data_IF_362342068951
#
_entry.id   IF_362342068951
#
_cell.length_a   1.000
_cell.length_b   1.000
_cell.length_c   1.000
_cell.angle_alpha   90.00
_cell.angle_beta   90.00
_cell.angle_gamma   90.00
#
_symmetry.space_group_name_H-M   'P 1'
#
loop_
_entity.id
_entity.type
_entity.pdbx_description
1 polymer ?
#
# COMPACT_ATOMS: atom_id res chain seq x y z
N UNK A 1 -3.24 44.40 -37.01
CA UNK A 1 -5.00 45.03 -37.30
C UNK A 1 -4.96 44.82 -35.57
N UNK A 2 -5.48 46.29 -34.88
CA UNK A 2 -6.08 47.68 -34.90
C UNK A 2 -5.01 48.34 -33.83
N UNK A 3 -4.76 49.46 -33.88
CA UNK A 3 -4.68 50.84 -32.95
C UNK A 3 -5.07 51.85 -34.24
N UNK A 4 -5.73 52.32 -34.20
CA UNK A 4 -6.45 53.72 -34.58
C UNK A 4 -5.34 54.82 -34.01
N UNK A 5 -5.42 55.46 -34.99
CA UNK A 5 -4.95 57.30 -34.63
C UNK A 5 -4.47 58.11 -33.53
N UNK A 6 -3.06 58.26 -33.61
CA UNK A 6 -2.36 59.59 -33.21
C UNK A 6 -2.34 60.47 -34.22
N UNK A 7 -2.96 61.17 -33.47
CA UNK A 7 -3.65 63.02 -34.10
C UNK A 7 -2.11 63.78 -34.60
N UNK A 8 -2.53 64.55 -35.78
CA UNK A 8 -1.43 65.72 -35.96
C UNK A 8 -0.69 66.11 -34.91
N UNK A 9 0.21 66.44 -35.53
CA UNK A 9 1.50 67.16 -34.78
C UNK A 9 2.29 67.78 -35.73
N UNK A 10 2.02 69.33 -35.97
CA UNK A 10 2.93 69.89 -36.89
C UNK A 10 4.12 69.91 -36.42
N UNK A 11 5.08 70.17 -37.50
CA UNK A 11 6.50 70.53 -37.21
C UNK A 11 6.84 71.89 -37.50
N UNK A 12 7.16 72.37 -36.27
CA UNK A 12 7.83 73.62 -35.52
C UNK A 12 8.99 73.59 -36.37
N UNK A 13 9.68 74.68 -36.77
CA UNK A 13 11.30 74.80 -37.38
C UNK A 13 12.05 75.16 -36.19
N UNK A 14 12.83 75.13 -36.04
CA UNK A 14 14.46 75.65 -35.55
C UNK A 14 14.10 76.70 -34.26
N UNK A 15 14.33 76.83 -33.23
CA UNK A 15 15.53 77.35 -31.95
C UNK A 15 15.50 76.45 -30.47
N UNK A 16 16.79 76.26 -30.36
CA UNK A 16 17.55 76.42 -29.26
C UNK A 16 16.75 74.94 -28.35
N UNK A 17 17.13 73.66 -28.89
CA UNK A 17 16.55 72.67 -27.87
C UNK A 17 17.04 72.83 -26.78
N UNK A 18 16.66 73.51 -25.72
CA UNK A 18 17.01 72.71 -24.52
C UNK A 18 15.92 72.10 -23.98
N UNK A 19 16.30 70.94 -24.17
CA UNK A 19 15.00 69.51 -23.80
C UNK A 19 14.88 70.06 -22.62
N UNK A 20 14.00 70.57 -22.48
CA UNK A 20 12.52 69.98 -21.02
C UNK A 20 11.87 69.36 -21.27
N UNK A 21 12.37 68.48 -21.09
CA UNK A 21 11.54 67.27 -20.92
C UNK A 21 12.15 66.68 -19.52
N UNK A 22 12.30 67.76 -18.39
CA UNK A 22 12.42 67.09 -16.71
C UNK A 22 11.16 67.06 -16.60
N UNK A 23 10.52 65.70 -16.37
CA UNK A 23 9.24 65.52 -15.47
C UNK A 23 8.97 66.22 -14.66
N UNK A 24 7.40 66.82 -14.48
CA UNK A 24 7.28 67.45 -13.01
C UNK A 24 7.53 66.28 -12.06
N UNK A 25 7.46 66.63 -10.96
CA UNK A 25 8.08 65.66 -9.51
C UNK A 25 7.18 64.89 -9.57
N UNK A 26 5.69 65.31 -9.62
CA UNK A 26 4.93 64.11 -9.28
C UNK A 26 4.44 63.11 -10.92
N UNK A 27 5.25 63.23 -11.83
CA UNK A 27 5.53 62.59 -12.86
C UNK A 27 6.62 61.49 -12.48
N UNK A 28 7.17 62.12 -12.04
CA UNK A 28 8.81 60.82 -11.44
C UNK A 28 8.34 60.17 -9.95
N UNK A 29 7.33 60.78 -9.20
CA UNK A 29 6.99 59.96 -7.91
C UNK A 29 5.32 58.84 -8.61
N UNK A 30 4.97 59.33 -9.60
CA UNK A 30 3.79 58.63 -9.85
C UNK A 30 4.55 56.98 -11.08
N UNK A 31 6.20 57.05 -11.71
CA UNK A 31 6.63 55.72 -12.24
C UNK A 31 7.47 55.49 -11.23
N UNK A 32 7.85 56.07 -10.33
CA UNK A 32 8.10 54.96 -8.79
C UNK A 32 7.21 54.35 -8.31
N UNK A 33 5.93 54.62 -8.37
CA UNK A 33 4.82 53.87 -7.77
C UNK A 33 4.85 52.45 -8.81
N UNK A 34 4.85 53.38 -9.72
CA UNK A 34 4.35 51.96 -10.40
C UNK A 34 5.58 50.83 -10.62
N UNK A 35 6.69 51.07 -10.50
CA UNK A 35 7.93 50.47 -10.47
C UNK A 35 7.73 49.13 -9.93
N UNK A 36 7.59 50.16 -8.07
CA UNK A 36 7.58 49.88 -7.06
C UNK A 36 6.35 48.69 -6.76
N UNK A 37 5.32 49.06 -7.54
CA UNK A 37 4.11 48.09 -7.30
C UNK A 37 4.62 46.64 -8.19
N UNK A 38 4.70 47.42 -9.63
CA UNK A 38 5.24 45.90 -10.38
C UNK A 38 6.32 45.21 -9.96
N UNK A 39 7.19 45.64 -8.93
CA UNK A 39 8.51 44.73 -8.64
C UNK A 39 7.96 44.01 -7.43
N UNK A 40 6.99 44.47 -7.01
CA UNK A 40 5.76 43.82 -5.57
C UNK A 40 4.86 42.80 -6.18
N UNK A 41 4.27 42.78 -7.36
CA UNK A 41 3.92 42.06 -7.85
C UNK A 41 4.71 40.85 -8.82
N UNK A 42 5.41 40.72 -9.32
CA UNK A 42 6.58 39.73 -9.89
C UNK A 42 6.70 38.91 -8.48
N UNK A 43 7.54 39.62 -7.58
CA UNK A 43 7.83 38.61 -6.32
C UNK A 43 6.74 38.14 -5.38
N UNK A 44 5.32 38.75 -5.49
CA UNK A 44 4.10 38.01 -4.85
C UNK A 44 4.23 36.12 -6.08
N UNK A 45 4.07 36.67 -7.27
CA UNK A 45 3.59 35.66 -8.22
C UNK A 45 5.05 34.56 -8.07
N UNK A 46 6.37 35.03 -7.47
CA UNK A 46 7.36 34.19 -7.82
C UNK A 46 7.19 32.99 -5.83
N UNK A 47 6.72 34.34 -5.53
CA UNK A 47 6.73 33.58 -4.05
C UNK A 47 5.46 32.46 -4.36
N UNK A 48 3.98 32.66 -4.68
CA UNK A 48 3.12 31.87 -5.40
C UNK A 48 3.66 30.48 -6.08
N UNK A 49 4.19 31.07 -7.11
CA UNK A 49 4.84 29.63 -7.68
C UNK A 49 6.07 28.77 -6.96
N UNK A 50 6.79 29.47 -6.21
CA UNK A 50 7.25 28.44 -5.13
C UNK A 50 6.93 27.69 -4.07
N UNK A 51 5.96 28.40 -4.07
CA UNK A 51 4.88 27.54 -2.79
C UNK A 51 4.58 26.09 -3.23
N UNK A 52 3.66 26.56 -4.54
CA UNK A 52 2.96 25.45 -5.85
C UNK A 52 4.07 24.52 -5.77
N UNK A 53 5.44 24.88 -6.35
CA UNK A 53 6.85 23.95 -6.54
C UNK A 53 6.80 23.06 -5.16
N UNK A 54 7.04 23.69 -4.35
CA UNK A 54 7.59 22.55 -3.20
C UNK A 54 5.98 21.96 -2.44
N UNK A 55 4.78 22.53 -2.65
CA UNK A 55 3.32 21.71 -2.17
C UNK A 55 3.69 20.17 -3.32
N UNK A 56 4.04 20.48 -4.43
CA UNK A 56 4.22 19.36 -5.37
C UNK A 56 5.09 18.51 -5.17
N UNK A 57 6.33 19.03 -5.01
CA UNK A 57 7.42 17.98 -4.50
C UNK A 57 7.27 17.38 -3.27
N UNK A 58 6.55 17.78 -1.87
CA UNK A 58 6.11 17.21 -0.71
C UNK A 58 5.14 15.88 -1.23
N UNK A 59 3.74 16.39 -2.04
CA UNK A 59 2.90 15.68 -2.11
C UNK A 59 3.59 14.41 -3.22
N UNK A 60 4.51 14.29 -3.87
CA UNK A 60 5.40 13.54 -4.92
C UNK A 60 6.14 12.35 -3.52
N UNK A 61 7.03 13.77 -3.15
CA UNK A 61 7.65 12.81 -2.02
C UNK A 61 6.77 11.82 -0.94
N UNK A 62 5.50 12.29 -0.28
CA UNK A 62 4.81 11.26 0.19
C UNK A 62 4.36 10.48 -0.27
N UNK A 63 3.58 10.41 -1.71
CA UNK A 63 3.34 9.29 -2.55
C UNK A 63 4.47 8.10 -2.77
N UNK A 64 5.44 9.36 -2.62
CA UNK A 64 6.65 7.85 -2.83
C UNK A 64 6.91 7.08 -1.80
N UNK A 65 7.22 7.73 -0.32
CA UNK A 65 7.25 7.34 0.59
C UNK A 65 6.01 5.83 1.45
N UNK A 66 4.77 6.34 1.13
CA UNK A 66 3.54 5.72 1.29
C UNK A 66 3.96 4.36 0.68
N UNK A 67 4.17 4.49 -0.42
CA UNK A 67 4.74 3.64 -1.55
C UNK A 67 5.71 2.53 -1.08
N UNK A 68 6.41 3.11 -0.60
CA UNK A 68 7.96 2.45 -0.20
C UNK A 68 7.86 1.45 1.44
N UNK A 69 6.66 2.27 2.30
CA UNK A 69 6.28 1.89 3.78
C UNK A 69 5.10 0.56 3.44
N UNK A 70 4.47 0.52 2.28
CA UNK A 70 3.52 -0.33 1.90
C UNK A 70 4.61 -1.75 1.73
N UNK A 71 5.50 -1.41 0.97
CA UNK A 71 6.20 -2.70 0.02
C UNK A 71 6.94 -2.92 1.27
N UNK A 72 7.41 -2.15 1.74
CA UNK A 72 8.01 -3.02 3.48
C UNK A 72 7.47 -3.77 4.64
N UNK A 73 6.21 -3.15 4.40
CA UNK A 73 5.05 -4.27 5.37
C UNK A 73 4.99 -5.29 4.32
N UNK A 74 4.66 -5.25 3.43
CA UNK A 74 4.15 -6.69 2.55
C UNK A 74 5.15 -7.42 2.71
N UNK A 75 6.71 -6.92 2.62
CA UNK A 75 7.89 -7.95 2.46
C UNK A 75 7.67 -8.48 4.46
N UNK A 76 7.80 -7.77 5.30
CA UNK A 76 8.02 -8.21 6.33
C UNK A 76 6.27 -9.25 6.72
N UNK A 77 5.14 -9.06 5.92
CA UNK A 77 3.84 -10.05 6.43
C UNK A 77 4.24 -10.46 5.65
N UNK A 78 5.43 -11.19 4.63
CA UNK A 78 5.68 -12.55 3.91
C UNK A 78 7.01 -13.12 4.82
N UNK A 79 7.22 -12.29 5.28
CA UNK A 79 8.69 -12.95 6.08
C UNK A 79 8.57 -13.81 7.13
N UNK A 80 7.02 -13.19 7.50
CA UNK A 80 6.53 -13.87 8.97
C UNK A 80 5.15 -15.13 8.78
N UNK A 81 4.84 -14.93 7.74
CA UNK A 81 4.30 -16.07 7.05
C UNK A 81 4.80 -17.08 6.38
N UNK A 82 6.60 -16.82 6.34
CA UNK A 82 7.27 -18.09 5.69
C UNK A 82 7.99 -18.75 7.09
N UNK A 83 8.25 -17.85 8.16
CA UNK A 83 8.77 -18.52 9.18
C UNK A 83 7.43 -19.12 9.87
N UNK A 84 6.27 -18.94 10.23
CA UNK A 84 5.05 -19.31 10.85
C UNK A 84 5.48 -20.51 9.56
N UNK A 85 5.25 -20.85 8.01
CA UNK A 85 5.17 -22.26 7.50
C UNK A 85 5.87 -23.00 7.90
N UNK A 86 7.04 -22.69 8.20
CA UNK A 86 8.44 -23.65 8.45
C UNK A 86 8.08 -24.13 9.82
N UNK A 87 7.99 -23.32 10.47
CA UNK A 87 7.52 -23.86 12.50
C UNK A 87 6.76 -24.74 12.23
N UNK A 88 5.07 -24.87 11.06
CA UNK A 88 3.96 -25.17 11.30
C UNK A 88 4.25 -26.41 10.65
N UNK A 89 4.72 -26.63 9.92
CA UNK A 89 5.63 -27.84 8.75
C UNK A 89 6.04 -28.96 9.60
N UNK A 90 7.36 -27.97 10.57
CA UNK A 90 8.18 -29.16 11.04
C UNK A 90 7.68 -29.72 12.65
N UNK A 91 6.51 -29.21 12.88
CA UNK A 91 5.36 -30.03 14.17
C UNK A 91 4.43 -30.52 13.29
N UNK A 92 4.24 -30.54 12.35
CA UNK A 92 2.95 -31.54 11.29
C UNK A 92 3.78 -32.62 11.15
N UNK A 93 5.06 -32.32 10.51
CA UNK A 93 5.74 -33.64 10.25
C UNK A 93 6.49 -34.33 11.26
N UNK A 94 6.75 -33.87 12.31
CA UNK A 94 6.81 -34.76 13.66
C UNK A 94 5.18 -35.68 13.92
N UNK A 95 4.53 -34.61 13.72
CA UNK A 95 3.15 -35.41 13.98
C UNK A 95 2.43 -36.83 13.01
N UNK A 96 2.79 -36.69 11.49
CA UNK A 96 2.73 -37.18 10.59
C UNK A 96 3.34 -38.60 10.83
N UNK A 97 4.78 -38.43 10.85
CA UNK A 97 6.04 -39.33 11.36
C UNK A 97 5.08 -40.46 12.46
N UNK A 98 4.64 -40.06 13.54
CA UNK A 98 4.25 -40.85 14.52
C UNK A 98 2.66 -41.15 14.58
N UNK A 99 2.36 -40.79 13.41
CA UNK A 99 0.66 -41.17 13.55
C UNK A 99 0.56 -42.10 12.79
N UNK A 100 -0.19 -43.38 13.23
CA UNK A 100 -0.03 -44.94 11.96
C UNK A 100 -1.47 -44.74 11.00
N UNK A 101 -2.66 -43.83 11.96
CA UNK A 101 -4.11 -43.94 11.17
C UNK A 101 -4.54 -42.62 11.39
N UNK A 102 -5.55 -42.40 10.84
CA UNK A 102 -6.66 -41.23 10.40
C UNK A 102 -6.85 -40.75 12.07
N UNK A 103 -7.29 -41.77 12.75
CA UNK A 103 -8.33 -41.16 14.26
C UNK A 103 -7.12 -40.78 14.95
N UNK A 104 -5.70 -41.22 14.69
CA UNK A 104 -4.15 -40.78 16.01
C UNK A 104 -3.84 -39.60 15.56
N UNK A 105 -3.99 -39.31 13.88
CA UNK A 105 -3.72 -37.70 13.59
C UNK A 105 -4.85 -37.00 14.17
N UNK A 106 -6.34 -37.10 14.09
CA UNK A 106 -7.37 -36.04 14.33
C UNK A 106 -6.81 -35.95 15.63
N UNK A 107 -6.89 -36.97 16.34
CA UNK A 107 -6.14 -36.57 18.26
C UNK A 107 -5.18 -35.79 18.16
N UNK A 108 -4.25 -35.98 17.34
CA UNK A 108 -2.95 -35.07 17.64
C UNK A 108 -3.17 -33.47 17.07
N UNK A 109 -4.26 -33.63 16.53
CA UNK A 109 -4.74 -32.01 15.85
C UNK A 109 -5.49 -31.67 16.92
N UNK A 110 -6.01 -31.84 17.75
CA UNK A 110 -6.93 -31.52 18.58
C UNK A 110 -8.50 -32.08 17.88
N UNK A 111 -9.01 -32.78 17.64
CA UNK A 111 -9.96 -33.26 17.09
C UNK A 111 -10.50 -34.24 17.31
N UNK A 112 -12.11 -34.25 18.86
CA UNK A 112 -12.29 -35.27 19.07
C UNK A 112 -12.87 -36.19 18.41
N UNK A 113 -12.35 -37.86 18.43
CA UNK A 113 -12.54 -38.76 17.63
C UNK A 113 -13.86 -39.77 18.84
N UNK A 114 -14.75 -40.11 18.36
CA UNK A 114 -15.85 -40.95 19.14
C UNK A 114 -15.35 -42.26 19.12
N UNK A 115 -15.30 -43.01 20.10
CA UNK A 115 -14.80 -44.71 20.24
C UNK A 115 -13.54 -45.15 20.56
N UNK A 116 -13.24 -44.20 21.13
CA UNK A 116 -11.60 -44.39 22.01
C UNK A 116 -10.66 -44.94 21.30
N UNK A 117 -10.01 -45.98 21.47
CA UNK A 117 -9.07 -46.84 21.45
C UNK A 117 -8.97 -47.09 19.56
N UNK A 118 -10.61 -48.01 19.31
CA UNK A 118 -10.65 -48.41 18.23
C UNK A 118 -12.12 -48.03 17.61
N UNK A 119 -11.88 -46.68 16.60
CA UNK A 119 -13.21 -45.98 16.63
C UNK A 119 -13.55 -46.75 15.62
N UNK A 120 -14.93 -46.82 14.83
CA UNK A 120 -15.18 -47.32 14.17
C UNK A 120 -15.14 -46.32 12.54
N UNK A 121 -15.41 -46.94 11.56
CA UNK A 121 -15.21 -45.71 10.43
C UNK A 121 -15.67 -44.44 10.13
N UNK A 122 -16.85 -44.85 10.53
CA UNK A 122 -18.47 -43.99 10.61
C UNK A 122 -17.90 -42.18 11.85
N UNK A 123 -17.32 -42.75 12.83
CA UNK A 123 -16.88 -42.04 13.84
C UNK A 123 -15.14 -41.40 13.11
N UNK A 124 -14.82 -41.73 12.92
CA UNK A 124 -13.66 -41.51 11.83
C UNK A 124 -13.67 -40.02 10.84
N UNK A 125 -14.75 -40.78 10.06
CA UNK A 125 -15.42 -39.99 9.06
C UNK A 125 -15.78 -38.97 9.45
N UNK A 126 -16.89 -38.57 10.61
CA UNK A 126 -17.40 -37.41 11.62
C UNK A 126 -16.10 -36.74 11.83
N UNK A 127 -15.62 -36.79 12.52
CA UNK A 127 -14.26 -36.08 13.42
C UNK A 127 -13.19 -35.57 12.13
N UNK A 128 -13.25 -36.08 11.07
CA UNK A 128 -12.48 -35.85 9.79
C UNK A 128 -13.23 -34.51 8.84
N UNK A 129 -14.42 -34.68 8.48
CA UNK A 129 -15.42 -33.67 8.48
C UNK A 129 -15.34 -32.30 9.27
N UNK A 130 -15.26 -32.60 10.77
CA UNK A 130 -15.31 -31.52 12.14
C UNK A 130 -13.80 -30.93 11.41
N UNK A 131 -12.75 -32.09 11.43
CA UNK A 131 -11.30 -31.18 11.14
C UNK A 131 -11.34 -30.39 10.18
N UNK A 132 -11.65 -30.84 9.04
CA UNK A 132 -11.43 -29.72 7.54
C UNK A 132 -12.32 -28.52 7.93
N UNK A 133 -13.80 -28.39 8.35
CA UNK A 133 -14.47 -27.41 8.84
C UNK A 133 -13.55 -26.36 9.96
N UNK A 134 -13.15 -26.90 10.79
CA UNK A 134 -12.10 -26.69 11.83
C UNK A 134 -10.92 -25.74 11.53
N UNK A 135 -10.03 -26.15 10.14
CA UNK A 135 -9.09 -26.05 9.82
C UNK A 135 -9.38 -25.07 8.55
N UNK A 136 -10.46 -24.95 8.05
CA UNK A 136 -10.79 -24.22 6.69
C UNK A 136 -10.25 -22.52 6.41
N UNK A 137 -9.27 -22.81 5.52
CA UNK A 137 -8.70 -21.50 5.46
C UNK A 137 -9.87 -20.51 5.22
N UNK A 138 -10.67 -20.26 4.85
CA UNK A 138 -11.92 -19.26 4.49
C UNK A 138 -12.50 -18.96 6.34
N UNK A 139 -12.32 -19.61 7.14
CA UNK A 139 -12.49 -20.39 8.89
C UNK A 139 -11.45 -18.73 9.65
N UNK A 140 -10.44 -19.44 8.55
CA UNK A 140 -9.56 -18.44 9.68
C UNK A 140 -9.14 -17.21 9.50
N UNK A 141 -9.03 -16.55 11.01
CA UNK A 141 -9.04 -15.18 10.98
C UNK A 141 -8.02 -14.09 9.72
N UNK A 142 -8.61 -13.14 8.72
CA UNK A 142 -7.49 -12.97 8.25
C UNK A 142 -6.38 -12.16 8.54
N UNK A 143 -6.75 -11.58 10.15
CA UNK A 143 -6.21 -10.40 10.91
C UNK A 143 -4.64 -11.47 11.41
N UNK A 144 -5.14 -12.78 11.96
CA UNK A 144 -4.09 -13.81 12.49
C UNK A 144 -3.12 -14.06 11.59
N UNK A 145 -2.26 -13.96 11.32
CA UNK A 145 -1.40 -14.50 10.41
C UNK A 145 -1.02 -16.25 11.03
N UNK A 146 -0.94 -16.03 11.97
CA UNK A 146 -0.20 -17.15 12.45
C UNK A 146 -1.63 -18.41 12.55
N UNK A 147 -2.31 -17.64 12.52
CA UNK A 147 -3.62 -19.04 12.75
C UNK A 147 -3.79 -19.45 10.97
N UNK A 148 -4.31 -18.47 10.47
CA UNK A 148 -4.25 -19.03 8.95
C UNK A 148 -3.28 -19.60 8.09
N UNK A 149 -2.00 -19.44 8.97
CA UNK A 149 -0.85 -20.10 7.98
C UNK A 149 -0.36 -21.94 8.93
N UNK A 150 -1.68 -22.02 10.32
CA UNK A 150 -1.53 -22.83 10.85
C UNK A 150 -3.19 -23.86 10.12
N UNK A 151 -3.84 -23.39 10.21
CA UNK A 151 -5.31 -23.63 9.57
C UNK A 151 -4.68 -24.18 8.54
N UNK A 152 -4.21 -23.32 6.81
CA UNK A 152 -3.46 -23.97 5.75
C UNK A 152 -2.66 -25.40 5.63
N UNK A 153 -1.87 -25.32 6.72
CA UNK A 153 -0.93 -26.30 6.57
C UNK A 153 -1.54 -27.72 7.11
N UNK A 154 -2.28 -27.60 8.40
CA UNK A 154 -3.48 -28.57 8.99
C UNK A 154 -4.07 -29.16 7.71
N UNK A 155 -4.73 -28.50 6.97
CA UNK A 155 -6.15 -29.07 6.13
C UNK A 155 -5.37 -29.79 5.18
N UNK A 156 -4.10 -29.07 4.52
CA UNK A 156 -3.38 -30.35 3.84
C UNK A 156 -2.48 -31.35 3.99
N UNK A 157 -2.14 -31.14 5.29
CA UNK A 157 -1.74 -32.64 6.14
C UNK A 157 -3.37 -33.49 6.26
N UNK A 158 -4.41 -32.90 6.49
CA UNK A 158 -5.06 -33.97 6.95
C UNK A 158 -5.51 -34.59 5.39
N UNK A 159 -6.05 -33.65 4.41
CA UNK A 159 -6.38 -33.98 2.73
C UNK A 159 -5.37 -34.91 2.48
N UNK A 160 -4.27 -34.85 2.59
CA UNK A 160 -3.09 -35.56 2.30
C UNK A 160 -3.00 -36.97 2.81
N UNK A 161 -3.04 -37.18 4.17
CA UNK A 161 -3.28 -38.31 4.82
C UNK A 161 -4.45 -39.02 4.83
N UNK A 162 -6.09 -38.22 4.17
CA UNK A 162 -6.57 -39.27 3.60
C UNK A 162 -6.34 -40.00 2.47
N UNK A 163 -5.96 -39.95 1.87
CA UNK A 163 -5.76 -39.79 0.43
C UNK A 163 -4.30 -41.48 1.18
N UNK A 164 -3.48 -41.19 1.91
CA UNK A 164 -2.44 -42.12 2.22
C UNK A 164 -3.15 -43.31 2.95
N UNK A 165 -4.08 -43.10 3.73
CA UNK A 165 -4.95 -44.13 4.69
C UNK A 165 -6.14 -45.11 3.46
N UNK A 166 -6.50 -44.12 2.77
CA UNK A 166 -7.30 -45.20 1.70
C UNK A 166 -6.75 -45.42 0.73
N UNK A 167 -5.44 -45.30 0.18
CA UNK A 167 -4.05 -46.05 -0.63
C UNK A 167 -4.01 -47.43 0.02
N UNK A 168 -3.61 -47.62 1.14
CA UNK A 168 -2.64 -48.19 2.45
C UNK A 168 -3.72 -49.89 2.23
N UNK A 169 -5.72 -49.25 2.31
CA UNK A 169 -6.06 -50.63 2.72
C UNK A 169 -6.96 -51.28 1.05
N UNK A 170 -6.12 -51.24 -0.26
CA UNK A 170 -5.90 -52.22 -0.89
C UNK A 170 -4.91 -53.06 -0.95
N UNK A 171 -4.30 -53.70 -0.41
CA UNK A 171 -3.02 -54.70 -0.23
C UNK A 171 -3.38 -55.42 0.60
#
# INVERSE_FOLDING_TARGET
MVLKSLGNYKPCFWGTFKCIWSPSSVALEDIQLIFGRRGSEIAEEKKAETLRILDMERRQKQRVEEMREAQKKDEENLNIKERFRVEVRKELYRLEVTCINMASLLRGLGIHVEGGFQPLPNQVHAAYKRALLKFHPDRASKTDIRRQVEAEEKFKLISRMKEKFLSTSCY
#
